data_IF_328459790069
#
_entry.id   IF_328459790069
#
_cell.length_a   1.000
_cell.length_b   1.000
_cell.length_c   1.000
_cell.angle_alpha   90.00
_cell.angle_beta   90.00
_cell.angle_gamma   90.00
#
_symmetry.space_group_name_H-M   'P 1'
#
loop_
_entity.id
_entity.type
_entity.pdbx_description
1 polymer ?
#
# COMPACT_ATOMS: atom_id res chain seq x y z
N UNK A 1 -1.42 -7.50 -2.92
CA UNK A 1 -2.86 -7.43 -3.17
C UNK A 1 -3.53 -9.13 -2.23
N UNK A 2 -4.21 -8.74 -1.31
CA UNK A 2 -4.77 -10.58 -1.15
C UNK A 2 -5.94 -10.41 -1.74
N UNK A 3 -6.28 -11.52 -2.59
CA UNK A 3 -7.37 -11.79 -2.68
C UNK A 3 -7.99 -13.16 -1.85
N UNK A 4 -8.75 -12.31 -1.05
CA UNK A 4 -9.83 -13.47 -0.07
C UNK A 4 -10.53 -14.01 -1.55
N UNK A 5 -10.42 -15.36 -2.07
CA UNK A 5 -10.89 -16.11 -2.49
C UNK A 5 -12.24 -16.66 -1.13
N UNK A 6 -13.17 -16.31 -1.33
CA UNK A 6 -14.36 -16.53 -0.43
C UNK A 6 -14.82 -18.36 -0.86
N UNK A 7 -13.79 -19.09 -0.96
CA UNK A 7 -14.03 -20.29 -0.40
C UNK A 7 -14.69 -20.51 1.01
N UNK A 8 -15.69 -21.77 1.09
CA UNK A 8 -16.25 -22.23 2.97
C UNK A 8 -15.27 -23.11 2.93
N UNK A 9 -13.98 -23.78 3.22
CA UNK A 9 -13.61 -25.06 3.70
C UNK A 9 -14.19 -25.14 5.08
N UNK A 10 -14.42 -26.46 5.01
CA UNK A 10 -14.53 -27.01 6.37
C UNK A 10 -12.80 -27.07 6.64
N UNK A 11 -12.63 -27.15 8.39
CA UNK A 11 -11.40 -27.33 8.38
C UNK A 11 -10.63 -28.92 8.61
N UNK A 12 -10.84 -29.36 7.76
CA UNK A 12 -10.69 -30.84 7.23
C UNK A 12 -9.48 -30.93 6.17
N UNK A 13 -9.49 -29.48 5.45
CA UNK A 13 -8.68 -28.88 4.45
C UNK A 13 -7.23 -28.78 4.69
N UNK A 14 -7.09 -28.21 6.29
CA UNK A 14 -5.51 -27.58 6.52
C UNK A 14 -4.44 -29.11 6.30
N UNK A 15 -4.36 -29.77 5.20
CA UNK A 15 -3.58 -31.19 5.68
C UNK A 15 -2.33 -30.67 5.43
N UNK A 16 -1.94 -30.07 4.97
CA UNK A 16 -0.69 -29.46 4.65
C UNK A 16 0.45 -28.60 5.73
N UNK A 17 -0.25 -28.41 6.72
CA UNK A 17 0.19 -27.51 8.10
C UNK A 17 0.23 -28.50 9.20
N UNK A 18 1.25 -28.34 9.49
CA UNK A 18 1.97 -28.66 11.02
C UNK A 18 1.45 -27.82 12.06
N UNK A 19 1.60 -26.33 11.67
CA UNK A 19 1.74 -25.18 12.45
C UNK A 19 1.08 -24.16 12.08
N UNK A 20 0.33 -23.87 12.83
CA UNK A 20 -0.43 -22.44 12.69
C UNK A 20 0.06 -21.48 13.64
N UNK A 21 0.61 -20.20 12.86
CA UNK A 21 1.32 -18.98 13.77
C UNK A 21 0.62 -17.73 13.84
N UNK A 22 -0.71 -17.92 13.49
CA UNK A 22 -1.81 -16.86 14.28
C UNK A 22 -3.13 -17.07 14.22
N UNK A 23 -3.86 -17.76 15.09
CA UNK A 23 -5.54 -17.72 15.32
C UNK A 23 -6.34 -16.33 16.23
N UNK A 24 -7.16 -15.93 15.70
CA UNK A 24 -7.72 -15.06 15.74
C UNK A 24 -9.34 -15.83 15.74
N UNK A 25 -9.67 -15.33 17.33
CA UNK A 25 -11.05 -15.91 17.22
C UNK A 25 -12.00 -15.07 17.74
N UNK A 26 -13.50 -15.46 17.86
CA UNK A 26 -14.42 -14.70 18.32
C UNK A 26 -14.76 -13.28 18.25
N UNK A 27 -14.28 -13.30 16.42
CA UNK A 27 -14.19 -11.57 16.28
C UNK A 27 -15.76 -11.82 15.08
N UNK A 28 -16.15 -10.54 14.99
CA UNK A 28 -16.99 -9.95 13.69
C UNK A 28 -15.84 -9.51 12.40
N UNK A 29 -15.86 -10.48 11.82
CA UNK A 29 -15.42 -10.44 9.92
C UNK A 29 -15.81 -9.17 9.50
N UNK A 30 -15.59 -7.95 8.86
CA UNK A 30 -16.01 -6.85 8.05
C UNK A 30 -14.77 -6.66 6.90
N UNK A 31 -15.03 -8.17 5.41
CA UNK A 31 -13.88 -8.32 4.87
C UNK A 31 -13.82 -7.83 3.63
N UNK A 32 -14.43 -6.20 3.43
CA UNK A 32 -14.70 -5.43 2.45
C UNK A 32 -15.32 -5.43 1.00
N UNK A 33 -16.15 -6.98 1.31
CA UNK A 33 -17.17 -7.00 0.31
C UNK A 33 -18.30 -6.73 0.12
N UNK A 34 -18.82 -5.23 1.41
CA UNK A 34 -19.66 -4.51 1.72
C UNK A 34 -20.90 -5.60 2.21
N UNK A 35 -21.08 -6.83 1.91
CA UNK A 35 -21.93 -7.62 3.57
C UNK A 35 -21.80 -6.96 4.52
N UNK A 36 -22.59 -7.19 5.14
CA UNK A 36 -22.98 -7.15 6.60
C UNK A 36 -21.97 -8.20 7.16
N UNK A 37 -21.31 -7.55 8.71
CA UNK A 37 -20.23 -8.23 9.52
C UNK A 37 -20.63 -9.31 10.20
N UNK A 38 -19.41 -10.60 10.04
CA UNK A 38 -20.38 -12.08 10.36
C UNK A 38 -19.42 -12.39 11.31
N UNK A 39 -19.67 -13.38 12.37
CA UNK A 39 -18.93 -13.69 13.29
C UNK A 39 -18.01 -15.17 12.64
N UNK A 40 -16.97 -14.86 12.92
CA UNK A 40 -15.86 -15.88 12.47
C UNK A 40 -14.80 -15.90 13.14
N UNK A 41 -13.92 -16.82 12.73
CA UNK A 41 -12.50 -16.92 13.22
C UNK A 41 -11.37 -16.69 12.00
N UNK A 42 -10.09 -16.57 11.82
CA UNK A 42 -8.84 -16.16 11.07
C UNK A 42 -7.81 -16.98 11.44
N UNK A 43 -7.80 -18.02 10.74
CA UNK A 43 -6.02 -18.83 10.91
C UNK A 43 -5.48 -18.26 9.65
N UNK A 44 -4.00 -18.02 10.29
CA UNK A 44 -2.62 -17.23 9.45
C UNK A 44 -1.43 -18.53 9.64
N UNK A 45 -1.27 -18.78 8.35
CA UNK A 45 -0.10 -19.17 8.44
C UNK A 45 1.24 -19.04 7.46
N UNK A 46 2.73 -18.34 8.17
CA UNK A 46 2.93 -17.39 7.48
C UNK A 46 2.53 -16.10 7.55
N UNK A 47 2.83 -15.57 6.16
CA UNK A 47 2.14 -14.32 5.88
C UNK A 47 0.65 -14.79 5.13
N UNK A 48 0.09 -15.70 5.02
CA UNK A 48 -1.17 -16.04 4.48
C UNK A 48 -2.55 -16.40 5.62
N UNK A 49 -3.48 -15.63 5.19
CA UNK A 49 -4.95 -16.16 5.76
C UNK A 49 -4.57 -17.63 5.08
N UNK A 50 -5.37 -18.67 5.47
CA UNK A 50 -5.28 -20.14 5.09
C UNK A 50 -6.85 -20.32 5.34
N UNK A 51 -7.76 -19.76 6.26
CA UNK A 51 -8.90 -19.97 6.78
C UNK A 51 -9.47 -18.85 6.89
N UNK A 52 -11.22 -18.40 6.85
CA UNK A 52 -11.96 -17.90 7.41
C UNK A 52 -13.23 -18.71 7.74
N UNK A 53 -13.75 -18.93 8.87
CA UNK A 53 -15.10 -19.51 9.36
C UNK A 53 -14.49 -20.02 10.86
N UNK A 54 -15.89 -20.41 11.05
CA UNK A 54 -15.72 -21.15 12.44
C UNK A 54 -14.76 -22.44 12.98
N UNK A 55 -13.61 -22.27 13.75
CA UNK A 55 -12.89 -23.24 13.94
C UNK A 55 -13.15 -23.63 15.42
N UNK A 56 -13.22 -25.30 15.38
CA UNK A 56 -13.72 -26.32 16.14
C UNK A 56 -12.63 -26.80 16.43
N UNK A 57 -11.35 -26.25 16.90
CA UNK A 57 -10.62 -26.95 17.21
C UNK A 57 -11.17 -27.36 18.92
N UNK A 58 -10.71 -28.85 18.83
CA UNK A 58 -11.52 -29.61 20.33
C UNK A 58 -10.14 -30.39 20.74
N UNK A 59 -9.89 -30.13 22.04
CA UNK A 59 -8.74 -30.37 23.00
C UNK A 59 -7.99 -31.69 22.57
N UNK A 60 -8.72 -32.62 21.39
CA UNK A 60 -8.21 -34.20 20.84
C UNK A 60 -7.02 -33.57 19.23
N UNK A 61 -7.63 -31.99 19.12
CA UNK A 61 -7.02 -31.63 17.78
C UNK A 61 -5.41 -31.53 18.09
N UNK A 62 -4.62 -32.04 18.24
CA UNK A 62 -3.30 -32.44 18.45
C UNK A 62 -2.72 -32.02 17.21
N UNK A 63 -3.49 -32.16 16.05
CA UNK A 63 -2.52 -32.05 14.95
C UNK A 63 -1.96 -30.70 14.39
N UNK A 64 -2.37 -29.75 15.25
CA UNK A 64 -1.95 -28.37 14.72
C UNK A 64 -1.30 -27.59 15.72
N UNK A 65 -0.12 -27.29 15.95
CA UNK A 65 0.73 -26.61 16.73
C UNK A 65 0.18 -24.81 16.83
N UNK A 66 -0.70 -24.57 17.81
CA UNK A 66 -0.64 -23.38 17.79
C UNK A 66 0.27 -22.15 18.17
N UNK A 67 1.07 -21.39 17.43
CA UNK A 67 1.96 -20.84 17.91
C UNK A 67 1.80 -19.32 18.86
N UNK A 68 0.97 -18.64 18.12
CA UNK A 68 -0.06 -17.50 18.59
C UNK A 68 -1.30 -17.42 18.77
N UNK A 69 -2.38 -16.98 19.77
CA UNK A 69 -3.80 -17.20 19.69
C UNK A 69 -3.88 -15.51 20.48
N UNK A 70 -5.03 -15.15 19.53
CA UNK A 70 -5.69 -13.84 19.91
C UNK A 70 -7.17 -14.23 19.93
N UNK A 71 -7.97 -13.33 21.22
CA UNK A 71 -9.27 -13.53 20.88
C UNK A 71 -9.74 -12.23 21.29
N UNK A 72 -10.53 -12.36 19.91
CA UNK A 72 -11.30 -11.20 19.23
C UNK A 72 -12.13 -10.84 19.92
N UNK A 73 -13.00 -10.77 21.43
CA UNK A 73 -13.46 -10.37 22.37
C UNK A 73 -15.03 -9.92 21.61
N UNK A 74 -15.48 -10.25 20.79
CA UNK A 74 -16.51 -9.89 19.61
C UNK A 74 -16.12 -8.05 18.84
N UNK A 75 -14.71 -8.38 18.67
CA UNK A 75 -14.59 -6.55 18.30
C UNK A 75 -14.31 -7.00 16.85
N UNK A 76 -14.85 -6.06 16.10
CA UNK A 76 -14.43 -6.45 14.40
C UNK A 76 -13.23 -6.39 14.04
N UNK A 77 -13.06 -7.25 13.19
CA UNK A 77 -12.37 -7.76 12.63
C UNK A 77 -11.99 -7.01 11.06
N UNK A 78 -10.90 -6.30 10.69
CA UNK A 78 -11.32 -5.67 9.10
C UNK A 78 -9.63 -6.20 8.25
N UNK A 79 -9.70 -5.82 7.36
CA UNK A 79 -8.10 -5.56 6.30
C UNK A 79 -7.74 -4.70 7.25
N UNK A 80 -6.59 -4.52 6.90
CA UNK A 80 -5.72 -3.08 7.32
C UNK A 80 -6.04 -2.37 6.07
N UNK A 81 -5.96 -0.97 6.58
CA UNK A 81 -6.70 -0.12 5.98
C UNK A 81 -5.21 0.24 4.62
N UNK A 82 -6.03 0.93 3.46
CA UNK A 82 -5.26 1.42 2.99
C UNK A 82 -5.33 3.16 2.68
N UNK A 83 -4.33 3.64 3.09
CA UNK A 83 -4.31 4.90 2.72
C UNK A 83 -4.33 5.92 1.27
N UNK A 84 -4.89 6.21 0.68
CA UNK A 84 -4.40 6.59 -0.93
C UNK A 84 -4.06 8.19 -0.34
N UNK A 85 -3.71 8.81 0.35
CA UNK A 85 -2.75 10.57 -0.03
C UNK A 85 -2.03 10.31 1.62
N UNK A 86 -1.13 10.01 1.81
CA UNK A 86 -0.20 9.82 2.89
C UNK A 86 0.99 11.01 2.66
N UNK A 87 1.54 11.17 3.72
CA UNK A 87 3.01 12.08 3.49
C UNK A 87 4.20 11.37 4.34
N UNK A 88 4.96 11.36 4.46
CA UNK A 88 6.13 11.26 5.12
C UNK A 88 7.47 10.57 4.38
N UNK A 89 8.44 10.47 5.19
CA UNK A 89 9.99 9.92 4.73
C UNK A 89 10.02 8.68 5.15
N UNK A 90 10.09 7.47 4.45
CA UNK A 90 9.98 5.78 4.96
C UNK A 90 11.95 6.01 5.03
N UNK A 91 12.48 6.59 4.46
CA UNK A 91 13.99 6.74 4.93
C UNK A 91 14.13 7.18 5.95
N UNK A 92 13.78 8.24 6.82
CA UNK A 92 13.75 8.69 7.61
C UNK A 92 12.75 8.34 9.46
N UNK A 93 12.05 7.87 9.16
CA UNK A 93 10.86 7.24 10.04
C UNK A 93 10.33 5.86 9.79
N UNK A 94 11.39 4.69 9.40
CA UNK A 94 10.62 3.47 8.93
C UNK A 94 9.98 2.68 9.55
N UNK A 95 9.79 2.91 10.80
CA UNK A 95 8.58 2.01 11.95
C UNK A 95 7.27 2.39 11.50
N UNK A 96 7.14 4.04 10.70
CA UNK A 96 5.14 4.10 10.41
C UNK A 96 4.28 4.20 11.54
N UNK A 97 4.80 4.12 12.86
CA UNK A 97 4.21 3.66 13.81
C UNK A 97 2.80 4.78 13.77
N UNK A 98 2.46 5.53 13.39
CA UNK A 98 1.46 6.32 13.64
C UNK A 98 0.37 6.03 12.95
N UNK A 99 1.35 5.33 11.73
CA UNK A 99 0.15 4.72 10.23
C UNK A 99 -0.73 3.32 11.06
N UNK A 100 0.04 2.64 11.79
CA UNK A 100 0.19 1.12 12.09
C UNK A 100 -1.02 1.43 13.44
N UNK A 101 -0.96 2.33 14.08
CA UNK A 101 -1.52 2.68 15.27
C UNK A 101 -3.03 3.07 14.90
N UNK A 102 -2.69 3.97 13.94
CA UNK A 102 -4.18 3.82 12.95
C UNK A 102 -4.90 2.53 11.82
N UNK A 103 -4.22 1.37 12.53
CA UNK A 103 -4.89 -0.09 11.53
C UNK A 103 -4.91 0.17 9.96
N UNK A 104 -3.59 1.80 9.76
CA UNK A 104 -3.08 1.86 8.38
C UNK A 104 -2.01 0.58 7.41
N UNK A 105 -2.34 -0.11 6.68
CA UNK A 105 -1.24 -1.44 6.36
C UNK A 105 -0.41 -1.25 5.40
N UNK A 106 -1.13 0.00 4.40
CA UNK A 106 -0.44 0.49 3.05
C UNK A 106 -0.81 1.97 3.03
N UNK A 107 0.32 2.60 2.69
CA UNK A 107 0.34 4.30 2.41
C UNK A 107 0.68 4.33 0.86
N UNK A 108 -0.41 5.53 0.38
CA UNK A 108 0.54 5.78 -0.90
C UNK A 108 1.18 7.36 -0.46
N UNK A 109 2.58 7.42 -1.21
CA UNK A 109 3.21 8.62 -1.27
C UNK A 109 3.28 9.22 -2.47
N UNK A 110 3.72 10.35 -2.76
CA UNK A 110 3.95 11.27 -3.67
C UNK A 110 2.58 12.10 -4.59
N UNK A 111 1.81 12.32 -3.52
CA UNK A 111 0.83 13.27 -3.09
C UNK A 111 1.31 14.37 -3.36
N UNK A 112 0.09 15.46 -3.82
CA UNK A 112 0.30 16.80 -4.04
C UNK A 112 0.91 17.40 -5.36
N UNK A 113 1.48 16.50 -6.58
CA UNK A 113 2.62 16.87 -7.29
C UNK A 113 3.70 16.72 -6.36
N UNK A 114 4.16 16.33 -5.46
CA UNK A 114 5.60 16.19 -4.51
C UNK A 114 5.72 14.60 -4.49
N UNK A 115 6.76 14.07 -4.93
CA UNK A 115 7.32 13.02 -4.67
C UNK A 115 9.13 12.65 -4.75
N UNK A 116 9.74 11.81 -3.97
CA UNK A 116 10.81 11.94 -4.02
C UNK A 116 11.89 12.48 -4.90
N UNK A 117 12.29 13.59 -4.82
CA UNK A 117 13.42 14.35 -5.57
C UNK A 117 14.70 13.92 -5.72
N UNK A 118 14.55 12.30 -6.60
CA UNK A 118 15.50 11.49 -6.84
C UNK A 118 15.84 11.43 -8.28
N UNK A 119 16.85 11.48 -9.18
CA UNK A 119 17.20 10.97 -10.90
C UNK A 119 16.62 9.47 -10.80
N UNK A 120 16.52 8.74 -10.18
CA UNK A 120 16.05 7.40 -10.22
C UNK A 120 15.50 7.22 -8.48
N UNK A 121 14.12 6.69 -9.21
CA UNK A 121 13.09 6.29 -8.26
C UNK A 121 13.10 4.40 -7.90
N UNK A 122 13.35 4.21 -8.83
CA UNK A 122 13.65 2.95 -8.74
C UNK A 122 14.70 2.38 -7.47
N UNK A 123 16.20 3.14 -7.84
CA UNK A 123 16.99 2.50 -6.48
C UNK A 123 16.43 3.51 -5.30
N UNK A 124 16.00 4.59 -5.12
CA UNK A 124 15.35 5.17 -3.86
C UNK A 124 13.95 3.56 -3.34
N UNK A 125 13.05 3.18 -3.71
CA UNK A 125 12.80 2.30 -3.52
C UNK A 125 13.25 1.37 -3.57
N UNK A 126 14.31 0.51 -3.36
CA UNK A 126 15.05 -0.39 -3.33
C UNK A 126 15.69 0.07 -1.84
N UNK A 127 16.50 1.07 -1.80
CA UNK A 127 16.92 1.82 -0.36
C UNK A 127 15.78 1.72 0.69
N UNK A 128 14.30 1.64 0.60
CA UNK A 128 12.82 1.68 1.57
C UNK A 128 12.95 0.65 1.35
N UNK A 129 13.17 -0.38 0.59
CA UNK A 129 12.68 -1.86 1.04
C UNK A 129 13.87 -2.59 1.70
N UNK A 130 15.15 -2.19 1.38
CA UNK A 130 16.87 -2.67 2.16
C UNK A 130 16.27 -2.49 3.76
N UNK A 131 15.74 -0.95 3.98
CA UNK A 131 15.67 -0.67 5.18
C UNK A 131 14.53 -0.97 6.21
N UNK A 132 13.43 -1.80 5.19
CA UNK A 132 12.57 -2.22 5.92
C UNK A 132 11.37 -1.22 6.08
N UNK A 133 10.12 -1.09 5.73
CA UNK A 133 9.53 -0.48 6.86
C UNK A 133 8.11 -1.31 7.45
N UNK A 134 7.55 -0.11 8.39
CA UNK A 134 6.70 -1.21 8.54
C UNK A 134 5.04 -1.10 8.26
N UNK A 135 4.60 -0.21 6.79
CA UNK A 135 3.61 -0.65 6.08
C UNK A 135 3.97 -0.61 4.59
N UNK A 136 3.11 -1.38 3.69
CA UNK A 136 3.28 -1.20 2.22
C UNK A 136 3.49 -0.44 1.77
N UNK A 137 4.11 0.01 0.89
CA UNK A 137 4.61 1.66 0.14
C UNK A 137 3.73 1.44 -1.70
N UNK A 138 2.81 2.33 -1.72
CA UNK A 138 2.82 2.43 -3.13
C UNK A 138 3.01 3.97 -3.40
N UNK A 139 3.53 4.23 -5.02
CA UNK A 139 3.75 5.53 -5.33
C UNK A 139 3.34 6.45 -6.33
N UNK A 140 3.06 7.30 -6.13
CA UNK A 140 2.91 8.38 -7.29
C UNK A 140 4.24 8.85 -7.97
N UNK A 141 4.33 9.62 -8.91
CA UNK A 141 5.12 10.29 -9.51
C UNK A 141 4.99 12.24 -9.29
N UNK A 142 5.14 12.68 -8.58
CA UNK A 142 4.54 14.29 -8.33
C UNK A 142 5.32 14.93 -10.03
N UNK A 143 4.01 15.56 -9.94
CA UNK A 143 4.90 16.83 -11.53
C UNK A 143 4.97 18.03 -11.03
N UNK A 144 5.03 18.35 -9.89
CA UNK A 144 5.57 19.21 -9.14
C UNK A 144 7.17 18.95 -9.23
N UNK A 145 8.10 17.57 -8.82
CA UNK A 145 8.66 17.00 -8.58
C UNK A 145 9.53 16.46 -10.03
N UNK A 146 8.78 16.49 -11.06
CA UNK A 146 9.00 16.35 -12.25
C UNK A 146 9.46 17.85 -12.92
N UNK A 147 8.73 18.87 -12.92
CA UNK A 147 9.31 20.27 -13.35
C UNK A 147 10.55 20.57 -12.62
N UNK A 148 10.40 20.00 -11.37
CA UNK A 148 12.07 20.61 -10.98
C UNK A 148 13.43 19.74 -11.48
N UNK A 149 12.94 18.49 -11.48
CA UNK A 149 14.06 17.73 -12.18
C UNK A 149 14.69 18.04 -13.43
N UNK A 150 13.45 18.41 -14.47
CA UNK A 150 14.15 19.00 -15.70
C UNK A 150 14.40 20.31 -15.87
N UNK A 151 14.72 20.72 -14.90
CA UNK A 151 14.88 22.17 -14.47
C UNK A 151 13.81 23.16 -15.10
N UNK A 152 12.80 22.89 -15.41
CA UNK A 152 11.60 23.87 -15.29
C UNK A 152 11.41 24.70 -14.12
N UNK A 153 11.03 24.42 -12.87
CA UNK A 153 11.12 24.89 -11.80
C UNK A 153 9.37 25.58 -11.78
N UNK A 154 9.50 27.00 -11.66
CA UNK A 154 8.79 28.15 -11.14
C UNK A 154 8.49 28.63 -12.78
N UNK A 155 8.84 28.34 -13.86
CA UNK A 155 8.47 28.66 -15.44
C UNK A 155 7.47 28.48 -15.85
N UNK A 156 6.95 29.61 -16.39
CA UNK A 156 5.57 29.38 -17.24
C UNK A 156 5.72 29.35 -18.61
N UNK A 157 7.25 29.19 -18.55
CA UNK A 157 7.71 29.00 -20.67
C UNK A 157 8.95 27.96 -20.25
N UNK A 158 8.35 26.84 -21.14
CA UNK A 158 8.46 25.81 -21.51
C UNK A 158 9.11 25.56 -22.99
N UNK A 159 10.57 25.14 -23.05
CA UNK A 159 11.21 24.54 -24.08
C UNK A 159 10.68 23.18 -24.13
N UNK A 160 10.96 22.96 -26.00
CA UNK A 160 10.69 21.64 -26.19
C UNK A 160 11.64 20.00 -25.04
N UNK A 161 12.83 20.93 -25.50
CA UNK A 161 14.18 20.24 -24.94
C UNK A 161 13.68 19.73 -23.01
N UNK A 162 12.99 20.89 -22.28
CA UNK A 162 12.90 21.00 -20.78
C UNK A 162 11.11 19.70 -21.02
N UNK A 163 10.56 19.87 -21.96
CA UNK A 163 9.00 18.72 -21.86
C UNK A 163 9.67 17.56 -22.69
N UNK A 164 10.30 17.57 -23.36
CA UNK A 164 10.61 15.86 -23.75
C UNK A 164 11.65 15.78 -21.78
N UNK A 165 12.32 15.84 -21.76
CA UNK A 165 13.11 15.68 -20.55
C UNK A 165 11.75 15.14 -19.85
N UNK A 166 11.18 16.21 -19.41
CA UNK A 166 10.23 16.01 -18.55
C UNK A 166 9.19 14.58 -18.43
N UNK A 167 8.89 14.19 -20.06
CA UNK A 167 7.86 13.18 -20.30
C UNK A 167 8.76 11.84 -20.52
N UNK A 168 10.53 12.02 -20.89
CA UNK A 168 10.95 10.88 -20.84
C UNK A 168 11.05 10.46 -19.47
N UNK A 169 11.57 11.33 -18.36
CA UNK A 169 11.15 11.24 -17.09
C UNK A 169 9.85 10.59 -16.79
N UNK A 170 9.21 10.61 -16.71
CA UNK A 170 7.71 10.68 -16.30
C UNK A 170 7.66 9.10 -16.83
N UNK A 171 7.87 8.81 -18.50
CA UNK A 171 7.39 7.80 -18.91
C UNK A 171 8.21 6.34 -18.05
N UNK A 172 9.46 6.99 -17.93
CA UNK A 172 10.53 5.36 -16.92
C UNK A 172 10.10 5.93 -15.38
N UNK A 173 9.67 6.53 -14.63
CA UNK A 173 9.34 6.57 -13.49
C UNK A 173 7.42 5.96 -13.07
N UNK A 174 7.05 5.92 -14.23
CA UNK A 174 5.79 5.03 -14.42
C UNK A 174 5.34 3.28 -14.56
N UNK A 175 7.04 3.21 -14.86
CA UNK A 175 7.53 1.69 -14.55
C UNK A 175 7.06 1.23 -13.64
N UNK A 176 7.24 1.92 -12.05
CA UNK A 176 7.42 1.64 -10.59
C UNK A 176 6.61 2.50 -10.02
N UNK A 177 5.92 3.35 -10.48
CA UNK A 177 4.64 4.32 -9.84
C UNK A 177 3.05 3.98 -10.70
N UNK A 178 2.10 3.62 -9.47
CA UNK A 178 0.62 4.22 -10.11
C UNK A 178 0.17 5.16 -10.65
N UNK A 179 1.16 5.97 -11.10
CA UNK A 179 0.34 7.47 -11.68
C UNK A 179 1.35 8.50 -11.26
N UNK A 180 0.58 9.30 -12.24
CA UNK A 180 1.16 10.75 -11.95
C UNK A 180 0.11 11.66 -11.04
N UNK A 181 0.55 12.48 -10.28
CA UNK A 181 -0.24 13.18 -9.03
C UNK A 181 0.34 14.42 -9.60
N UNK A 182 -0.82 15.53 -9.49
CA UNK A 182 -0.67 17.05 -9.33
C UNK A 182 -1.26 17.83 -7.87
N UNK A 183 -0.36 18.91 -7.70
CA UNK A 183 -0.55 19.83 -7.14
C UNK A 183 -0.89 21.46 -7.57
N UNK A 184 -1.86 21.48 -8.11
CA UNK A 184 -2.10 22.57 -8.80
C UNK A 184 -1.74 24.08 -8.19
N UNK A 185 -2.38 23.59 -6.54
CA UNK A 185 -2.50 25.33 -5.95
C UNK A 185 -0.86 25.22 -5.33
N UNK A 186 0.24 24.69 -5.66
CA UNK A 186 1.35 24.31 -5.00
C UNK A 186 2.33 24.77 -5.92
N UNK A 187 3.41 25.33 -5.50
CA UNK A 187 4.67 25.75 -6.57
C UNK A 187 5.83 24.44 -6.38
N UNK A 188 6.14 24.03 -8.01
CA UNK A 188 6.01 24.67 -9.22
C UNK A 188 4.75 24.68 -10.32
N UNK A 189 4.08 23.50 -9.67
CA UNK A 189 2.90 23.09 -10.43
C UNK A 189 1.63 24.14 -10.75
N UNK A 190 1.66 25.11 -9.60
CA UNK A 190 1.04 26.14 -10.29
C UNK A 190 1.14 27.17 -11.36
N UNK A 191 2.27 27.24 -11.45
CA UNK A 191 2.48 28.00 -13.20
C UNK A 191 2.70 27.00 -14.47
N UNK A 192 2.22 25.77 -14.22
CA UNK A 192 1.91 25.15 -15.27
C UNK A 192 1.07 25.07 -16.56
N UNK A 193 0.78 25.26 -17.47
CA UNK A 193 0.02 25.32 -18.74
C UNK A 193 -1.08 24.60 -18.63
N UNK A 194 -1.91 24.33 -19.22
CA UNK A 194 -2.94 23.29 -19.44
C UNK A 194 -2.12 22.47 -20.59
N UNK A 195 -1.69 23.12 -21.60
CA UNK A 195 -0.55 21.97 -22.75
C UNK A 195 -0.11 21.05 -22.25
N UNK A 196 0.59 22.00 -20.68
CA UNK A 196 2.10 20.91 -20.46
C UNK A 196 0.69 19.70 -19.69
N UNK A 197 0.44 20.32 -19.04
CA UNK A 197 -0.66 19.06 -18.06
C UNK A 197 -1.53 17.85 -19.67
N UNK A 198 -1.72 18.26 -20.14
CA UNK A 198 -2.68 17.36 -21.60
C UNK A 198 -1.13 17.01 -22.42
N UNK A 199 0.06 17.40 -22.47
CA UNK A 199 1.26 16.16 -22.53
C UNK A 199 1.19 15.15 -22.06
N UNK A 200 1.57 15.10 -20.34
CA UNK A 200 2.18 14.75 -19.54
C UNK A 200 0.59 13.74 -19.67
N UNK A 201 -0.49 13.94 -19.65
CA UNK A 201 -1.64 13.11 -19.47
C UNK A 201 -1.53 11.72 -20.41
N UNK A 202 -0.92 12.30 -22.04
CA UNK A 202 -0.73 11.38 -23.13
C UNK A 202 -0.36 10.12 -22.55
N UNK A 203 1.00 10.43 -21.84
CA UNK A 203 1.56 9.17 -21.51
C UNK A 203 0.98 7.72 -20.42
#
# INVERSE_FOLDING_TARGET
>A
FFVVSCVKPSISFLPEFNQIDLLIENGFIIDGSGKEAFPSDIVIVQDRIVFVGKTKFTNDDYKYRIIKKIDGDNRFITPGFIDLHSHGNPLETPSMENFLAMGVTTITLGQDGSSPAVQDLSKWMDQVSEKGIGVNLAMFVGHGTLRNLSGIGRSNLINDSKMSGMLDTLNETLKYTFGLSTGLEYNPGLNASLEELIELAKI
#
